data_IF_234161837333
#
_entry.id   IF_234161837333
#
_cell.length_a   1.000
_cell.length_b   1.000
_cell.length_c   1.000
_cell.angle_alpha   90.00
_cell.angle_beta   90.00
_cell.angle_gamma   90.00
#
_symmetry.space_group_name_H-M   'P 1'
#
loop_
_entity.id
_entity.type
_entity.pdbx_description
1 polymer ?
#
# COMPACT_ATOMS: atom_id res chain seq x y z
N UNK A 1 -19.81 -25.91 18.33
CA UNK A 1 -20.85 -26.44 17.82
C UNK A 1 -20.54 -25.64 16.36
N UNK A 2 -20.39 -25.82 15.41
CA UNK A 2 -20.47 -25.12 14.11
C UNK A 2 -21.19 -25.42 13.27
N UNK A 3 -22.31 -24.21 12.75
CA UNK A 3 -23.52 -24.50 12.19
C UNK A 3 -23.09 -24.67 10.60
N UNK A 4 -22.42 -25.03 9.99
CA UNK A 4 -22.30 -25.74 8.49
C UNK A 4 -23.50 -25.26 8.01
N UNK A 5 -24.32 -24.24 7.65
CA UNK A 5 -25.46 -24.06 6.94
C UNK A 5 -24.31 -23.42 5.60
N UNK A 6 -24.21 -24.47 4.64
CA UNK A 6 -23.64 -24.22 3.37
C UNK A 6 -24.72 -23.46 2.04
N UNK A 7 -23.90 -22.11 1.57
CA UNK A 7 -25.24 -21.73 0.97
C UNK A 7 -25.89 -22.13 -0.11
N UNK A 8 -26.91 -22.18 -0.57
CA UNK A 8 -26.77 -23.11 -1.89
C UNK A 8 -26.50 -22.38 -3.08
N UNK A 9 -25.86 -23.10 -4.01
CA UNK A 9 -25.20 -22.63 -5.38
C UNK A 9 -26.19 -21.53 -5.61
N UNK A 10 -26.91 -21.78 -6.17
CA UNK A 10 -27.88 -20.50 -6.81
C UNK A 10 -27.56 -19.00 -5.95
N UNK A 11 -27.80 -19.19 -5.17
CA UNK A 11 -27.83 -18.03 -4.37
C UNK A 11 -26.66 -17.10 -4.68
N UNK A 12 -25.40 -18.04 -4.83
CA UNK A 12 -23.88 -17.47 -5.07
C UNK A 12 -24.01 -16.54 -6.17
N UNK A 13 -24.35 -17.91 -7.72
CA UNK A 13 -24.29 -17.03 -9.04
C UNK A 13 -25.06 -15.96 -8.59
N UNK A 14 -26.44 -15.75 -8.19
CA UNK A 14 -27.30 -14.61 -8.73
C UNK A 14 -27.09 -13.50 -7.91
N UNK A 15 -25.90 -13.34 -6.93
CA UNK A 15 -25.46 -11.93 -6.42
C UNK A 15 -24.06 -12.09 -6.87
N UNK A 16 -23.43 -12.61 -7.58
CA UNK A 16 -22.53 -12.62 -8.52
C UNK A 16 -22.97 -11.52 -10.22
N UNK A 17 -23.81 -12.42 -10.32
CA UNK A 17 -24.27 -11.70 -11.48
C UNK A 17 -24.94 -10.22 -11.17
N UNK A 18 -25.63 -9.71 -10.25
CA UNK A 18 -25.87 -9.19 -9.54
C UNK A 18 -24.71 -7.89 -9.55
N UNK A 19 -23.62 -8.05 -8.51
CA UNK A 19 -22.46 -7.38 -8.48
C UNK A 19 -21.66 -7.08 -9.84
N UNK A 20 -21.65 -8.35 -11.02
CA UNK A 20 -21.14 -7.91 -12.53
C UNK A 20 -21.68 -6.81 -12.86
N UNK A 21 -23.00 -6.70 -12.93
CA UNK A 21 -23.93 -5.76 -13.68
C UNK A 21 -23.44 -4.09 -12.88
N UNK A 22 -23.91 -4.46 -11.28
CA UNK A 22 -23.30 -3.19 -10.78
C UNK A 22 -21.90 -2.46 -11.07
N UNK A 23 -20.88 -3.45 -11.43
CA UNK A 23 -19.71 -2.86 -11.69
C UNK A 23 -19.59 -2.32 -12.86
N UNK A 24 -20.21 -3.33 -14.15
CA UNK A 24 -20.09 -2.90 -15.68
C UNK A 24 -21.26 -1.30 -15.99
N UNK A 25 -22.43 -1.88 -15.63
CA UNK A 25 -23.63 -0.84 -15.59
C UNK A 25 -23.86 0.54 -14.92
N UNK A 26 -23.40 0.13 -13.74
CA UNK A 26 -23.31 1.24 -12.97
C UNK A 26 -22.38 2.07 -12.60
N UNK A 27 -21.02 1.31 -12.31
CA UNK A 27 -20.10 2.01 -12.43
C UNK A 27 -18.99 2.81 -13.94
N UNK A 28 -18.62 1.58 -14.45
CA UNK A 28 -18.54 1.80 -15.93
C UNK A 28 -18.77 2.70 -16.80
N UNK A 29 -20.07 2.45 -16.65
CA UNK A 29 -20.99 2.94 -17.70
C UNK A 29 -21.88 4.40 -17.08
N UNK A 30 -21.99 4.22 -15.64
CA UNK A 30 -22.57 5.71 -15.07
C UNK A 30 -23.99 5.39 -15.04
N UNK A 31 -24.68 4.11 -15.56
CA UNK A 31 -26.27 4.34 -16.06
C UNK A 31 -26.94 4.79 -14.63
N UNK A 32 -28.10 5.27 -14.62
CA UNK A 32 -28.85 5.79 -13.10
C UNK A 32 -27.85 6.21 -12.37
N UNK A 33 -27.34 7.04 -12.39
CA UNK A 33 -26.42 7.66 -10.93
C UNK A 33 -27.40 8.90 -10.99
N UNK A 34 -27.46 8.86 -9.53
CA UNK A 34 -27.67 10.21 -8.97
C UNK A 34 -26.62 11.05 -8.31
N UNK A 35 -25.53 10.41 -8.35
CA UNK A 35 -24.61 11.65 -7.93
C UNK A 35 -23.17 11.38 -8.51
N UNK A 36 -22.31 12.79 -8.77
CA UNK A 36 -21.18 13.27 -8.99
C UNK A 36 -20.27 13.67 -8.59
N UNK A 37 -19.39 12.46 -8.45
CA UNK A 37 -18.13 12.68 -7.68
C UNK A 37 -17.08 13.32 -8.86
N UNK A 38 -16.48 14.45 -8.06
CA UNK A 38 -15.26 15.11 -8.98
C UNK A 38 -13.86 15.01 -8.21
N UNK A 39 -13.08 14.32 -8.71
CA UNK A 39 -11.90 13.27 -8.43
C UNK A 39 -10.60 14.27 -8.96
N UNK A 40 -9.64 14.70 -8.38
CA UNK A 40 -8.51 15.31 -9.88
C UNK A 40 -9.27 15.99 -10.78
N UNK A 41 -10.22 16.67 -10.49
CA UNK A 41 -10.59 17.41 -11.63
C UNK A 41 -11.28 16.52 -12.90
N UNK A 42 -11.77 15.28 -12.71
CA UNK A 42 -12.29 13.94 -13.75
C UNK A 42 -13.85 13.90 -12.23
N UNK A 43 -14.91 13.99 -13.37
CA UNK A 43 -16.10 13.59 -12.66
C UNK A 43 -16.10 12.41 -13.24
N UNK A 44 -17.28 11.68 -12.32
CA UNK A 44 -17.63 9.95 -12.36
C UNK A 44 -18.84 10.15 -11.59
N UNK A 45 -20.06 9.66 -12.57
CA UNK A 45 -21.48 9.05 -12.31
C UNK A 45 -21.57 8.00 -11.62
N UNK A 46 -21.85 8.11 -10.36
CA UNK A 46 -21.79 7.20 -9.31
C UNK A 46 -23.27 7.48 -8.55
N UNK A 47 -23.35 6.16 -7.77
CA UNK A 47 -24.70 6.14 -7.05
C UNK A 47 -24.38 6.53 -5.37
N UNK A 48 -25.37 7.22 -4.68
CA UNK A 48 -25.14 7.24 -3.43
C UNK A 48 -24.98 5.68 -2.53
N UNK A 49 -25.90 4.87 -2.74
CA UNK A 49 -26.25 3.84 -2.20
C UNK A 49 -24.74 2.90 -2.03
N UNK A 50 -23.93 2.78 -3.45
CA UNK A 50 -22.71 2.25 -3.45
C UNK A 50 -21.76 3.18 -2.65
N UNK A 51 -21.73 4.62 -2.81
CA UNK A 51 -20.77 5.19 -2.42
C UNK A 51 -20.64 5.20 -0.79
N UNK A 52 -22.07 5.32 -0.07
CA UNK A 52 -22.13 5.04 1.34
C UNK A 52 -21.69 4.18 2.07
N UNK A 53 -21.07 2.77 1.31
CA UNK A 53 -19.92 2.07 1.60
C UNK A 53 -18.93 2.59 2.11
N UNK A 54 -18.24 3.45 1.88
CA UNK A 54 -17.10 4.28 2.27
C UNK A 54 -17.14 5.53 3.87
N UNK A 55 -17.16 5.18 4.47
CA UNK A 55 -17.49 5.93 5.49
C UNK A 55 -17.20 7.79 5.48
N UNK A 56 -15.89 8.40 4.31
CA UNK A 56 -15.77 9.41 4.69
C UNK A 56 -16.72 9.93 3.23
N UNK A 57 -16.88 9.02 2.54
CA UNK A 57 -18.00 9.35 1.24
C UNK A 57 -19.54 9.72 2.07
N UNK A 58 -20.05 8.65 2.40
CA UNK A 58 -20.78 8.73 3.73
C UNK A 58 -21.02 9.84 4.41
N UNK A 59 -20.25 10.35 5.20
CA UNK A 59 -19.96 11.47 5.25
C UNK A 59 -20.30 12.64 4.71
N UNK A 60 -19.49 12.92 3.92
CA UNK A 60 -19.24 14.00 3.49
C UNK A 60 -20.85 14.36 2.27
N UNK A 61 -21.33 13.23 1.90
CA UNK A 61 -22.81 12.96 1.57
C UNK A 61 -23.82 13.54 2.63
N UNK A 62 -23.58 13.43 3.64
CA UNK A 62 -24.34 13.96 4.79
C UNK A 62 -24.23 15.40 5.32
N UNK A 63 -23.06 16.08 5.00
CA UNK A 63 -22.39 17.35 5.50
C UNK A 63 -22.77 18.15 4.10
N UNK A 64 -22.96 18.19 3.17
CA UNK A 64 -22.83 18.33 1.77
C UNK A 64 -24.52 18.98 1.56
N UNK A 65 -25.06 20.16 1.74
CA UNK A 65 -26.27 20.10 1.10
C UNK A 65 -26.21 20.23 -0.26
N UNK A 66 -27.87 19.21 -0.59
CA UNK A 66 -27.79 19.37 -1.76
C UNK A 66 -29.25 19.74 -2.15
N UNK A 67 -29.92 20.54 -2.79
CA UNK A 67 -31.06 20.73 -3.21
C UNK A 67 -31.42 20.46 -4.67
N UNK A 68 -30.42 20.13 -5.64
CA UNK A 68 -30.65 19.20 -6.88
C UNK A 68 -30.81 17.88 -6.84
N UNK A 69 -31.48 17.55 -8.28
CA UNK A 69 -31.33 16.43 -8.59
C UNK A 69 -30.55 14.95 -8.43
N UNK A 70 -29.54 15.55 -8.98
CA UNK A 70 -28.24 15.28 -9.06
C UNK A 70 -27.58 15.80 -7.72
N UNK A 71 -26.60 15.05 -6.92
CA UNK A 71 -26.09 15.16 -6.17
C UNK A 71 -24.23 15.75 -6.62
N UNK A 72 -23.81 17.00 -6.59
CA UNK A 72 -22.55 16.95 -7.16
C UNK A 72 -21.45 17.02 -5.66
N UNK A 73 -20.50 16.31 -5.84
CA UNK A 73 -19.57 16.28 -4.47
C UNK A 73 -17.95 16.35 -4.89
N UNK A 74 -17.09 17.54 -4.75
CA UNK A 74 -16.01 17.38 -4.74
C UNK A 74 -15.03 16.95 -4.12
N UNK A 75 -14.22 16.08 -4.32
CA UNK A 75 -12.83 15.40 -2.85
C UNK A 75 -12.16 16.23 -3.12
N UNK A 76 -11.40 16.77 -2.10
CA UNK A 76 -10.16 17.34 -2.06
C UNK A 76 -8.40 16.37 -1.95
N UNK A 77 -8.27 16.52 -2.84
CA UNK A 77 -7.48 15.10 -3.03
C UNK A 77 -5.60 16.04 -3.41
N UNK A 78 -5.62 17.33 -3.54
CA UNK A 78 -4.12 17.87 -3.84
C UNK A 78 -3.51 17.81 -2.56
N UNK A 79 -3.65 17.70 -1.54
CA UNK A 79 -2.81 17.65 -0.42
C UNK A 79 -1.84 16.00 -0.21
N UNK A 80 -2.83 14.92 -0.62
CA UNK A 80 -2.34 13.60 -0.46
C UNK A 80 -1.36 13.02 -1.96
N UNK A 81 -0.60 12.93 -2.29
CA UNK A 81 0.44 12.99 -3.45
C UNK A 81 0.25 11.24 -3.84
N UNK A 82 -0.18 10.62 -2.88
CA UNK A 82 0.01 9.07 -2.89
C UNK A 82 -2.02 8.41 -3.20
N UNK A 83 -2.52 9.46 -3.43
CA UNK A 83 -3.94 9.33 -4.09
C UNK A 83 -3.96 9.73 -5.01
N UNK A 84 -3.52 8.73 -5.71
CA UNK A 84 -3.76 9.02 -7.76
C UNK A 84 -4.68 8.82 -8.57
N UNK A 85 -4.77 9.52 -9.42
CA UNK A 85 -6.57 9.16 -9.78
C UNK A 85 -6.60 8.06 -10.52
N UNK A 86 -5.89 7.00 -10.34
CA UNK A 86 -5.69 5.37 -10.98
C UNK A 86 -5.94 4.66 -9.36
N UNK A 87 -5.51 4.98 -8.73
CA UNK A 87 -5.38 4.20 -7.42
C UNK A 87 -6.87 4.92 -6.60
N UNK A 88 -7.51 5.70 -6.80
CA UNK A 88 -8.84 6.58 -6.55
C UNK A 88 -9.87 6.18 -7.45
N UNK A 89 -10.01 5.44 -8.50
CA UNK A 89 -10.88 4.63 -10.10
C UNK A 89 -10.87 3.56 -9.19
N UNK A 90 -9.47 2.54 -8.69
CA UNK A 90 -9.54 1.25 -8.31
C UNK A 90 -10.63 1.32 -6.89
N UNK A 91 -10.11 1.98 -5.87
CA UNK A 91 -10.98 1.99 -4.70
C UNK A 91 -12.41 1.96 -4.80
N UNK A 92 -12.87 3.40 -5.75
CA UNK A 92 -14.18 3.51 -6.11
C UNK A 92 -14.71 2.22 -7.03
N UNK A 93 -14.29 1.53 -7.55
CA UNK A 93 -14.39 0.64 -8.71
C UNK A 93 -14.96 -0.62 -7.38
N UNK A 94 -14.28 -0.23 -6.27
CA UNK A 94 -14.22 -1.33 -5.34
C UNK A 94 -15.73 -1.36 -4.26
N UNK A 95 -15.96 -0.18 -4.24
CA UNK A 95 -17.58 -0.19 -3.69
C UNK A 95 -18.12 -0.82 -4.46
N UNK A 96 -18.22 -1.28 -5.89
CA UNK A 96 -19.52 -2.15 -6.77
C UNK A 96 -18.77 -3.08 -6.88
N UNK A 97 -17.62 -3.56 -6.66
CA UNK A 97 -17.25 -5.26 -7.04
C UNK A 97 -15.57 -5.24 -6.34
N UNK A 98 -15.92 -6.45 -6.30
CA UNK A 98 -14.38 -7.22 -5.58
C UNK A 98 -13.47 -7.14 -6.97
N UNK A 99 -14.25 -7.46 -8.11
CA UNK A 99 -13.45 -7.58 -9.65
C UNK A 99 -11.99 -6.11 -9.62
N UNK A 100 -12.44 -5.19 -8.92
CA UNK A 100 -11.51 -4.10 -8.62
C UNK A 100 -10.07 -4.71 -8.40
N UNK A 101 -10.39 -5.80 -7.29
CA UNK A 101 -8.98 -6.49 -6.87
C UNK A 101 -8.21 -6.67 -7.99
N UNK A 102 -8.30 -7.04 -8.83
CA UNK A 102 -7.79 -7.73 -10.58
C UNK A 102 -6.71 -7.00 -11.18
N UNK A 103 -7.21 -5.61 -10.56
CA UNK A 103 -6.47 -4.22 -10.99
C UNK A 103 -5.30 -3.77 -10.08
N UNK A 104 -5.28 -4.34 -8.81
CA UNK A 104 -4.06 -4.16 -7.99
C UNK A 104 -3.18 -4.96 -8.52
N UNK A 105 -1.97 -3.89 -8.56
CA UNK A 105 -0.50 -4.48 -9.28
C UNK A 105 0.44 -4.20 -8.62
N UNK A 106 1.85 -4.07 -8.58
CA UNK A 106 2.77 -3.38 -8.02
C UNK A 106 3.11 -1.89 -8.31
N UNK A 107 2.68 -1.48 -9.39
CA UNK A 107 2.96 -0.04 -9.60
C UNK A 107 1.66 0.64 -9.11
N UNK A 108 0.88 0.31 -9.02
CA UNK A 108 -0.38 1.44 -8.22
C UNK A 108 -1.00 0.82 -7.05
N UNK A 109 -0.35 -0.31 -6.36
CA UNK A 109 -0.46 -0.76 -5.28
C UNK A 109 -0.83 0.44 -4.04
N UNK A 110 0.26 1.56 -4.14
CA UNK A 110 0.29 2.24 -2.76
C UNK A 110 -0.39 3.53 -3.08
N UNK A 111 -1.06 3.70 -4.03
CA UNK A 111 -1.77 4.59 -4.67
C UNK A 111 -3.64 4.18 -4.33
N UNK A 112 -3.66 2.74 -4.58
CA UNK A 112 -4.84 2.15 -4.23
C UNK A 112 -4.78 1.97 -2.82
N UNK A 113 -3.95 1.99 -2.27
CA UNK A 113 -3.92 1.74 -0.75
C UNK A 113 -4.13 3.01 -0.16
N UNK A 114 -3.70 4.01 -0.35
CA UNK A 114 -3.69 5.10 0.15
C UNK A 114 -5.21 5.81 -0.50
N UNK A 115 -5.51 5.34 -1.68
CA UNK A 115 -7.08 5.74 -1.95
C UNK A 115 -8.03 4.81 -1.35
N UNK A 116 -7.74 3.72 -0.92
CA UNK A 116 -8.60 2.63 0.39
C UNK A 116 -8.84 3.62 1.55
N UNK A 117 -7.43 3.75 2.09
CA UNK A 117 -7.56 4.18 4.03
C UNK A 117 -8.11 5.90 3.25
N UNK A 118 -7.97 6.80 2.44
CA UNK A 118 -8.27 7.79 2.20
C UNK A 118 -9.81 7.92 2.59
N UNK A 119 -10.70 6.89 1.66
CA UNK A 119 -12.16 6.46 1.51
C UNK A 119 -12.49 6.00 2.67
N UNK A 120 -12.10 6.54 4.54
CA UNK A 120 -12.21 5.99 5.69
C UNK A 120 -12.09 4.46 5.73
N UNK A 121 -10.95 3.79 5.18
CA UNK A 121 -10.09 2.62 4.94
C UNK A 121 -10.84 1.43 4.79
N UNK A 122 -11.01 1.12 3.73
CA UNK A 122 -11.88 -0.42 2.96
C UNK A 122 -11.19 -1.51 3.25
N UNK A 123 -11.30 -2.46 4.57
CA UNK A 123 -10.61 -2.97 5.09
C UNK A 123 -9.85 -4.62 3.85
N UNK A 124 -11.03 -4.87 3.63
CA UNK A 124 -9.97 -5.82 2.50
C UNK A 124 -9.42 -5.55 1.47
N UNK A 125 -9.54 -4.20 1.13
CA UNK A 125 -8.61 -3.56 -0.31
C UNK A 125 -7.74 -3.11 0.43
N UNK A 126 -7.59 -2.03 1.52
CA UNK A 126 -6.60 -2.01 2.10
C UNK A 126 -5.54 -3.30 2.42
N UNK A 127 -6.08 -4.44 2.70
CA UNK A 127 -5.12 -5.38 2.80
C UNK A 127 -4.63 -6.25 1.88
N UNK A 128 -5.07 -6.29 1.14
CA UNK A 128 -5.04 -6.95 -0.49
C UNK A 128 -3.51 -5.95 -1.00
N UNK A 129 -3.81 -4.78 -1.29
CA UNK A 129 -3.26 -3.72 -1.57
C UNK A 129 -1.77 -3.69 -0.88
N UNK A 130 -1.59 -3.65 0.72
CA UNK A 130 -0.94 -3.44 1.07
C UNK A 130 0.29 -5.18 1.26
N UNK A 131 -0.61 -6.22 1.10
CA UNK A 131 0.40 -7.16 0.26
C UNK A 131 0.90 -7.17 -0.52
N UNK A 132 0.21 -6.54 -2.00
CA UNK A 132 1.21 -6.16 -2.69
C UNK A 132 1.68 -5.09 -2.53
N UNK A 133 1.93 -4.33 -2.35
CA UNK A 133 3.00 -3.10 -1.52
C UNK A 133 4.14 -4.41 -1.06
N UNK A 134 3.93 -4.75 -0.19
CA UNK A 134 5.09 -5.72 0.74
C UNK A 134 5.69 -6.67 -0.42
N UNK A 135 5.41 -7.45 -1.18
CA UNK A 135 6.13 -8.25 -2.00
C UNK A 135 6.25 -7.54 -3.14
N UNK A 136 6.05 -6.50 -3.53
CA UNK A 136 6.96 -5.43 -4.66
C UNK A 136 8.31 -5.30 -3.91
N UNK A 137 8.64 -5.22 -2.83
CA UNK A 137 9.83 -4.98 -2.49
C UNK A 137 11.10 -5.79 -3.00
N UNK A 138 11.66 -4.61 -3.36
CA UNK A 138 13.24 -6.06 -4.39
C UNK A 138 13.91 -4.65 -4.41
N UNK A 139 15.00 -5.50 -4.79
CA UNK A 139 15.99 -4.83 -5.60
C UNK A 139 15.94 -3.37 -6.58
N UNK A 140 15.33 -3.81 -7.16
CA UNK A 140 15.15 -3.02 -8.35
C UNK A 140 14.16 -1.88 -7.98
N UNK A 141 12.82 -2.18 -6.56
CA UNK A 141 12.23 -1.19 -6.30
C UNK A 141 12.61 -0.20 -5.07
N UNK A 142 13.71 -0.86 -4.66
CA UNK A 142 14.30 -0.08 -2.89
C UNK A 142 14.47 1.20 -3.24
N UNK A 143 14.48 1.88 -4.41
CA UNK A 143 15.16 3.82 -4.17
C UNK A 143 13.64 3.86 -4.61
N UNK A 144 12.47 3.50 -5.04
CA UNK A 144 11.15 4.10 -4.61
C UNK A 144 10.46 4.30 -3.73
N UNK A 145 10.65 2.59 -2.88
CA UNK A 145 10.26 2.53 -1.64
C UNK A 145 11.08 3.47 -0.53
N UNK A 146 12.74 3.85 -0.41
CA UNK A 146 13.51 4.51 0.44
C UNK A 146 12.57 6.41 0.15
N UNK A 147 12.00 6.43 -1.22
CA UNK A 147 11.93 7.70 -1.81
C UNK A 147 10.87 8.03 -0.46
N UNK A 148 9.91 7.08 -0.67
CA UNK A 148 8.44 7.09 -0.24
C UNK A 148 8.22 7.23 1.25
N UNK A 149 9.53 6.23 2.03
CA UNK A 149 9.55 6.23 3.66
C UNK A 149 9.84 8.06 4.13
N UNK A 150 10.98 8.08 3.63
CA UNK A 150 11.36 9.32 3.74
C UNK A 150 10.47 10.62 3.80
N UNK A 151 9.05 10.72 2.96
CA UNK A 151 8.08 11.65 2.90
C UNK A 151 6.98 11.17 3.67
N UNK A 152 7.35 9.99 4.16
CA UNK A 152 6.31 9.39 5.88
C UNK A 152 6.23 10.71 6.93
N UNK A 153 5.65 10.92 7.90
CA UNK A 153 5.86 11.74 8.60
C UNK A 153 6.13 10.44 9.87
N UNK A 154 7.04 10.69 10.71
CA UNK A 154 7.04 9.82 11.99
C UNK A 154 5.94 9.56 12.12
N UNK A 155 5.85 8.34 13.24
CA UNK A 155 4.71 8.22 13.46
C UNK A 155 4.39 9.31 14.96
N UNK A 156 3.26 9.47 15.35
CA UNK A 156 3.11 10.46 16.54
C UNK A 156 3.70 10.17 17.85
N UNK A 157 4.62 10.30 18.47
CA UNK A 157 4.93 10.26 19.77
C UNK A 157 3.71 10.67 20.93
N UNK A 158 4.36 9.20 21.67
CA UNK A 158 3.02 8.86 22.67
C UNK A 158 3.18 10.53 23.51
N UNK A 159 1.96 10.94 23.40
CA UNK A 159 1.77 12.79 24.49
C UNK A 159 2.32 13.45 23.64
N UNK A 160 2.35 13.20 22.20
CA UNK A 160 2.61 14.31 20.76
C UNK A 160 1.15 15.03 20.92
N UNK A 161 1.47 16.35 20.48
CA UNK A 161 0.04 17.37 20.12
C UNK A 161 -1.06 16.34 19.18
N UNK A 162 -2.33 16.57 19.41
CA UNK A 162 -3.07 15.79 18.88
C UNK A 162 -3.06 16.36 17.06
N UNK A 163 -2.92 17.42 16.52
CA UNK A 163 -2.61 17.35 15.13
C UNK A 163 -1.39 17.42 14.36
N UNK A 164 -0.64 16.01 14.72
CA UNK A 164 0.31 16.12 13.62
C UNK A 164 -0.69 15.37 12.57
N UNK A 165 -0.28 15.90 11.58
CA UNK A 165 -1.01 15.06 10.45
C UNK A 165 -0.32 13.85 10.26
N UNK A 166 -1.55 12.89 10.08
CA UNK A 166 -1.67 11.48 10.39
C UNK A 166 -1.13 11.03 8.91
N UNK A 167 -0.61 9.80 8.29
CA UNK A 167 -0.35 9.93 6.73
C UNK A 167 -1.46 9.36 6.46
N UNK A 168 -1.80 9.89 5.16
CA UNK A 168 -3.15 9.09 4.35
C UNK A 168 -2.99 7.30 4.69
N UNK A 169 -1.97 6.68 4.77
CA UNK A 169 -1.97 5.52 5.05
C UNK A 169 -2.27 4.92 6.32
N UNK A 170 -2.50 5.81 7.09
CA UNK A 170 -2.96 5.43 8.21
C UNK A 170 -1.87 4.01 8.99
N UNK A 171 -2.78 3.12 9.51
CA UNK A 171 -1.80 2.01 10.34
C UNK A 171 -0.14 1.69 9.39
N UNK A 172 -0.63 1.58 7.98
CA UNK A 172 0.26 0.56 6.96
C UNK A 172 1.09 1.44 6.71
N UNK A 173 1.49 2.74 7.07
CA UNK A 173 2.66 3.99 6.96
C UNK A 173 3.69 3.25 8.14
N UNK A 174 3.39 2.79 9.05
CA UNK A 174 4.83 2.38 9.92
C UNK A 174 4.67 1.17 9.19
N UNK A 175 3.66 0.14 9.28
CA UNK A 175 4.18 -1.12 8.62
C UNK A 175 5.12 -1.93 7.45
N UNK A 176 4.62 -0.32 6.28
CA UNK A 176 5.42 -0.30 4.69
C UNK A 176 6.97 -0.03 5.27
N UNK A 177 7.16 1.11 6.65
CA UNK A 177 7.98 1.53 6.58
C UNK A 177 9.11 -0.13 7.55
N UNK A 178 8.48 0.09 7.88
CA UNK A 178 8.97 -2.02 8.74
C UNK A 178 9.39 -2.87 7.95
N UNK A 179 8.68 -2.86 7.09
CA UNK A 179 8.90 -4.07 5.30
C UNK A 179 10.05 -3.55 5.19
N UNK A 180 10.13 -2.56 4.81
CA UNK A 180 11.30 -1.74 3.99
C UNK A 180 12.67 -1.88 4.98
N UNK A 181 12.59 -1.05 6.09
CA UNK A 181 13.67 -1.99 7.02
C UNK A 181 14.06 -3.42 7.03
N UNK A 182 13.06 -4.36 7.23
CA UNK A 182 13.35 -5.45 7.20
C UNK A 182 14.26 -5.96 5.95
N UNK A 183 13.51 -5.87 4.56
CA UNK A 183 14.41 -6.03 3.24
C UNK A 183 15.75 -5.47 3.49
N UNK A 184 16.10 -3.94 4.00
CA UNK A 184 17.49 -3.82 3.99
C UNK A 184 18.56 -4.37 4.95
N UNK A 185 17.70 -5.24 5.73
CA UNK A 185 18.75 -5.80 6.70
C UNK A 185 18.80 -7.54 6.70
N UNK A 186 18.02 -7.91 6.28
CA UNK A 186 17.51 -9.23 6.04
C UNK A 186 17.63 -9.97 4.81
N UNK A 187 16.65 -9.82 4.23
CA UNK A 187 16.35 -10.33 2.54
C UNK A 187 17.30 -8.91 1.93
N UNK A 188 18.02 -8.03 1.54
CA UNK A 188 18.51 -7.60 1.11
C UNK A 188 20.35 -7.79 0.97
N UNK A 189 20.87 -8.48 1.90
CA UNK A 189 21.87 -9.27 2.26
C UNK A 189 21.99 -10.16 1.92
N UNK A 190 20.88 -11.14 1.88
CA UNK A 190 20.97 -12.50 1.71
C UNK A 190 20.85 -12.33 0.15
N UNK A 191 20.47 -11.95 -0.01
CA UNK A 191 19.57 -11.88 -2.06
C UNK A 191 21.23 -11.24 -3.05
N UNK A 192 21.85 -10.76 -2.12
CA UNK A 192 22.92 -9.90 -2.45
C UNK A 192 24.09 -11.35 -2.32
N UNK A 193 24.63 -12.36 -1.23
CA UNK A 193 25.17 -12.52 -0.94
C UNK A 193 26.07 -11.97 -0.38
N UNK A 194 26.20 -10.74 0.34
CA UNK A 194 26.99 -9.64 0.49
C UNK A 194 27.98 -10.50 1.62
N UNK A 195 27.55 -11.27 2.07
CA UNK A 195 28.75 -11.53 3.49
C UNK A 195 28.82 -13.21 3.41
N UNK A 196 28.81 -13.77 2.43
CA UNK A 196 29.21 -15.01 2.11
C UNK A 196 30.66 -15.60 2.13
N UNK A 197 31.23 -16.29 2.32
CA UNK A 197 32.71 -16.78 2.20
C UNK A 197 32.78 -17.55 0.92
N UNK A 198 33.36 -17.39 -0.02
CA UNK A 198 33.36 -18.13 -1.48
C UNK A 198 34.51 -18.94 -0.65
N UNK A 199 34.35 -20.32 -0.63
CA UNK A 199 36.00 -21.03 -0.85
C UNK A 199 36.06 -21.79 -2.01
N UNK A 200 37.46 -21.36 -2.18
CA UNK A 200 37.95 -21.79 -3.57
C UNK A 200 38.57 -20.83 -4.48
N UNK A 201 37.62 -19.71 -4.25
CA UNK A 201 38.26 -18.37 -4.72
C UNK A 201 39.11 -18.12 -4.51
N UNK A 202 40.28 -17.52 -6.11
CA UNK A 202 41.67 -16.73 -5.03
C UNK A 202 41.12 -15.00 -4.47
N UNK A 203 41.17 -15.18 -3.84
CA UNK A 203 41.00 -13.98 -2.47
C UNK A 203 41.46 -12.72 -3.42
N UNK A 204 39.98 -12.37 -3.36
CA UNK A 204 39.96 -11.00 -3.90
C UNK A 204 40.44 -9.80 -2.63
N UNK A 205 41.98 -9.27 -2.79
CA UNK A 205 42.67 -8.94 -2.57
C UNK A 205 42.23 -7.93 -0.96
N UNK A 206 41.10 -7.95 -0.35
CA UNK A 206 40.68 -6.91 0.64
C UNK A 206 39.44 -7.63 1.14
N UNK A 207 38.85 -9.07 0.71
CA UNK A 207 37.91 -10.10 0.76
C UNK A 207 36.42 -9.86 1.40
N UNK A 208 36.53 -8.40 0.09
CA UNK A 208 35.01 -7.74 -0.11
C UNK A 208 34.04 -8.89 -1.34
N UNK A 209 33.27 -9.03 -1.13
CA UNK A 209 32.51 -9.58 -2.41
C UNK A 209 31.82 -8.81 -3.36
N UNK A 210 31.49 -9.04 -4.21
CA UNK A 210 30.27 -8.06 -5.48
C UNK A 210 29.26 -7.59 -4.75
N UNK A 211 28.66 -8.81 -4.20
CA UNK A 211 27.11 -8.85 -3.12
C UNK A 211 27.89 -7.55 -2.08
N UNK A 212 28.65 -7.75 -1.90
CA UNK A 212 29.26 -6.36 -0.76
C UNK A 212 29.34 -4.95 -1.09
N UNK A 213 29.88 -4.90 -2.47
CA UNK A 213 29.92 -3.72 -2.96
C UNK A 213 28.59 -2.71 -3.75
N UNK A 214 27.45 -3.86 -3.92
CA UNK A 214 26.39 -3.67 -4.58
C UNK A 214 25.17 -3.14 -2.97
N UNK A 215 25.63 -4.21 -1.99
CA UNK A 215 24.78 -3.52 -0.73
C UNK A 215 25.57 -2.32 -0.50
N UNK A 216 26.61 -1.97 -0.40
CA UNK A 216 27.25 -0.77 0.33
C UNK A 216 26.89 0.81 -1.01
N UNK A 217 26.48 -0.19 -2.55
CA UNK A 217 25.97 1.00 -2.77
C UNK A 217 24.62 1.42 -2.69
N UNK A 218 23.84 0.24 -2.59
CA UNK A 218 22.52 0.69 -1.54
C UNK A 218 22.41 1.11 -0.43
N UNK A 219 22.90 1.18 0.22
CA UNK A 219 23.07 1.78 1.61
C UNK A 219 23.85 3.44 1.92
N UNK A 220 24.48 3.19 0.40
CA UNK A 220 24.72 5.07 0.38
C UNK A 220 23.44 5.79 0.36
N UNK A 221 22.65 5.69 0.11
CA UNK A 221 21.33 6.17 -0.69
C UNK A 221 20.07 6.15 0.35
N UNK A 222 20.57 5.10 1.51
CA UNK A 222 19.26 4.86 2.91
C UNK A 222 19.54 6.42 3.58
N UNK A 223 18.00 6.65 3.65
CA UNK A 223 17.79 7.84 4.71
C UNK A 223 18.64 7.41 6.01
N UNK A 224 19.66 8.55 6.55
CA UNK A 224 20.39 8.26 7.91
C UNK A 224 19.03 8.01 9.02
N UNK A 225 18.64 7.77 9.24
CA UNK A 225 17.69 6.89 10.64
C UNK A 225 17.41 6.18 10.33
N UNK A 226 17.12 5.53 9.16
CA UNK A 226 17.04 4.10 8.17
C UNK A 226 17.73 3.42 8.38
N UNK A 227 19.34 3.60 7.54
CA UNK A 227 20.35 3.14 7.77
C UNK A 227 20.90 3.09 9.22
N UNK A 228 20.71 3.89 10.25
CA UNK A 228 21.01 4.22 11.28
C UNK A 228 20.75 2.49 12.56
N UNK A 229 19.58 2.31 12.06
CA UNK A 229 18.25 2.02 12.41
C UNK A 229 18.87 0.09 11.70
N UNK A 230 19.23 -0.16 10.54
CA UNK A 230 19.81 -0.97 9.61
C UNK A 230 21.10 -1.74 10.59
N UNK A 231 21.72 -1.01 10.52
CA UNK A 231 23.07 -1.32 10.76
C UNK A 231 23.53 -1.53 12.84
N UNK A 232 22.30 -0.96 13.54
CA UNK A 232 21.97 -1.19 14.78
C UNK A 232 21.54 -1.93 15.13
N UNK A 233 20.50 -2.93 13.85
CA UNK A 233 20.09 -4.15 14.02
C UNK A 233 20.69 -5.47 14.14
N UNK A 234 20.69 -6.61 15.47
CA UNK A 234 20.93 -7.57 15.09
C UNK A 234 20.56 -8.68 14.13
N UNK A 235 19.88 -8.23 13.62
CA UNK A 235 19.34 -9.00 12.56
C UNK A 235 20.40 -8.88 11.18
N UNK A 236 20.93 -8.35 11.07
CA UNK A 236 21.93 -7.71 9.88
C UNK A 236 23.13 -9.12 10.13
N UNK A 237 23.51 -9.43 9.31
CA UNK A 237 24.34 -11.10 8.66
C UNK A 237 25.94 -10.84 9.52
N UNK A 238 26.09 -9.56 10.16
CA UNK A 238 27.23 -9.45 10.12
C UNK A 238 28.17 -10.05 11.27
N UNK A 239 27.26 -10.58 12.11
CA UNK A 239 27.78 -11.54 13.05
C UNK A 239 27.92 -12.98 12.86
N UNK A 240 27.20 -13.60 12.01
CA UNK A 240 27.83 -14.78 11.67
C UNK A 240 28.92 -15.18 11.35
N UNK A 241 30.28 -14.17 10.61
CA UNK A 241 31.54 -14.47 10.27
C UNK A 241 31.97 -14.51 11.47
N UNK A 242 31.97 -13.95 12.38
CA UNK A 242 33.23 -13.58 13.44
C UNK A 242 32.87 -15.24 14.67
N UNK A 243 31.94 -15.72 14.26
CA UNK A 243 31.85 -16.92 15.19
C UNK A 243 32.31 -17.95 14.55
N UNK A 244 33.07 -18.13 13.56
CA UNK A 244 33.20 -19.40 12.79
C UNK A 244 35.15 -19.45 12.68
N UNK A 245 35.72 -18.28 13.56
CA UNK A 245 37.13 -18.18 13.53
C UNK A 245 37.44 -18.54 14.95
N UNK A 246 37.39 -19.76 15.70
CA UNK A 246 38.13 -20.15 17.18
C UNK A 246 37.92 -21.52 16.66
N UNK A 247 39.72 -22.46 16.29
CA UNK A 247 40.13 -23.31 16.80
C UNK A 247 40.34 -24.16 18.03
#
# INVERSE_FOLDING_TARGET
MQNGYERPPYVASHNEEIVEHLYHAGFQMGNYADTILIVHGRQYRLHAILLSRSPYLAHLMSTTPSNAPIRTITVPTEEEPEVTEEGFAVALGYLYSSVSLQLVNPHNARAVLASACYLGGLPDLCSYAYDVCRNSISVETVDDWLRFVERIPPPPEEGGPIDVPTSVFGPYAGQLRADVLHFLVTTLPHNLQSFETVEGAPHTLNGRTQGFDNLLHIYARVPFDMFKQAVESPELPIGEIVLSSHP
#
